data_IF_774710002461
#
_entry.id   IF_774710002461
#
_cell.length_a   1.000
_cell.length_b   1.000
_cell.length_c   1.000
_cell.angle_alpha   90.00
_cell.angle_beta   90.00
_cell.angle_gamma   90.00
#
_symmetry.space_group_name_H-M   'P 1'
#
loop_
_entity.id
_entity.type
_entity.pdbx_description
1 polymer ?
#
# COMPACT_ATOMS: atom_id res chain seq x y z
N UNK A 1 19.18 -2.77 12.39
CA UNK A 1 18.74 -2.54 11.17
C UNK A 1 18.26 -3.30 10.28
N UNK A 2 17.65 -3.86 8.89
CA UNK A 2 17.86 -4.31 8.03
C UNK A 2 17.43 -4.07 6.44
N UNK A 3 18.15 -4.40 5.36
CA UNK A 3 17.66 -4.21 4.26
C UNK A 3 17.34 -4.69 3.41
N UNK A 4 16.64 -5.47 2.44
CA UNK A 4 16.06 -6.32 1.68
C UNK A 4 16.22 -5.76 0.11
N UNK A 5 16.78 -6.13 -0.74
CA UNK A 5 17.05 -5.20 -2.19
C UNK A 5 17.13 -5.91 -3.04
N UNK A 6 16.99 -6.40 -4.49
CA UNK A 6 16.77 -6.76 -5.44
C UNK A 6 16.00 -6.07 -6.66
N UNK A 7 16.04 -6.46 -8.16
CA UNK A 7 15.94 -6.13 -9.49
C UNK A 7 14.20 -6.54 -8.95
N UNK A 8 13.82 -7.79 -8.36
CA UNK A 8 13.09 -8.62 -8.09
C UNK A 8 13.31 -9.44 -6.36
N UNK A 9 12.56 -9.01 -5.89
CA UNK A 9 12.40 -9.06 -4.51
C UNK A 9 11.20 -9.79 -3.67
N UNK A 10 11.53 -10.56 -3.38
CA UNK A 10 10.84 -12.03 -2.90
C UNK A 10 10.87 -11.73 -1.40
N UNK A 11 9.63 -11.54 -0.19
CA UNK A 11 9.92 -11.96 1.23
C UNK A 11 9.39 -12.61 1.57
N UNK A 12 9.84 -13.69 1.88
CA UNK A 12 8.82 -15.47 2.54
C UNK A 12 8.90 -15.47 3.58
N UNK A 13 10.07 -14.50 4.53
CA UNK A 13 10.78 -14.70 6.04
C UNK A 13 9.83 -14.06 6.68
N UNK A 14 10.79 -14.25 8.25
CA UNK A 14 10.33 -13.45 9.26
C UNK A 14 11.75 -12.09 9.70
N UNK A 15 11.48 -10.86 9.70
CA UNK A 15 12.51 -9.98 9.78
C UNK A 15 11.69 -9.44 10.95
N UNK A 16 13.29 -9.38 12.11
CA UNK A 16 13.08 -9.06 13.22
C UNK A 16 13.76 -7.99 13.65
N UNK A 17 13.64 -6.94 13.66
CA UNK A 17 14.01 -5.24 14.17
C UNK A 17 13.45 -4.92 15.43
N UNK A 18 13.31 -5.70 16.41
CA UNK A 18 11.85 -5.78 17.39
C UNK A 18 12.28 -4.54 18.42
N UNK A 19 13.41 -4.69 18.75
CA UNK A 19 13.93 -3.74 20.44
C UNK A 19 13.12 -4.46 21.45
N UNK A 20 13.49 -3.95 22.56
CA UNK A 20 12.88 -4.10 23.83
C UNK A 20 11.08 -3.81 23.96
N UNK A 21 10.77 -2.42 23.28
CA UNK A 21 9.51 -1.80 22.72
C UNK A 21 9.90 -1.29 21.56
N UNK A 22 9.02 -2.13 21.04
CA UNK A 22 8.92 -1.66 19.23
C UNK A 22 8.77 -0.61 18.99
N UNK A 23 8.24 0.75 19.78
CA UNK A 23 7.63 1.64 19.12
C UNK A 23 9.04 2.98 19.79
N UNK A 24 9.99 2.33 20.58
CA UNK A 24 11.14 3.24 21.36
C UNK A 24 12.19 2.69 20.92
N UNK A 25 12.12 1.64 20.94
CA UNK A 25 13.36 0.90 20.45
C UNK A 25 13.70 -0.18 19.21
N UNK A 26 12.49 -0.28 18.98
CA UNK A 26 12.52 -1.20 17.12
C UNK A 26 13.65 -0.29 16.29
N UNK A 27 14.16 -1.33 15.57
CA UNK A 27 14.90 -0.48 14.72
C UNK A 27 14.20 -0.48 13.45
N UNK A 28 14.87 0.06 12.49
CA UNK A 28 14.28 0.13 11.04
C UNK A 28 14.49 -0.95 9.48
N UNK A 29 13.42 -1.74 9.20
CA UNK A 29 13.25 -2.67 7.54
C UNK A 29 13.16 -1.75 6.66
N UNK A 30 13.92 -2.35 5.39
CA UNK A 30 13.89 -1.76 4.68
C UNK A 30 13.39 -2.67 3.21
N UNK A 31 12.54 -3.16 2.51
CA UNK A 31 12.23 -4.15 1.47
C UNK A 31 11.76 -3.20 0.20
N UNK A 32 12.61 -3.25 -0.60
CA UNK A 32 12.98 -2.68 -1.89
C UNK A 32 12.86 -3.25 -3.13
N UNK A 33 13.11 -2.84 -4.33
CA UNK A 33 13.03 -3.42 -5.84
C UNK A 33 12.23 -3.05 -6.93
N UNK A 34 12.45 -3.41 -7.99
CA UNK A 34 11.81 -3.21 -8.83
C UNK A 34 10.50 -3.55 -9.15
N UNK A 35 10.31 -4.97 -8.46
CA UNK A 35 9.49 -5.67 -8.62
C UNK A 35 9.06 -6.56 -7.13
N UNK A 36 8.58 -6.10 -5.83
CA UNK A 36 8.77 -5.84 -4.76
C UNK A 36 7.22 -6.99 -4.36
N UNK A 37 7.88 -8.86 -3.93
CA UNK A 37 6.52 -9.05 -3.25
C UNK A 37 6.60 -9.51 -1.80
N UNK A 38 5.82 -9.32 -1.41
CA UNK A 38 6.06 -9.75 0.48
C UNK A 38 4.74 -10.60 0.77
N UNK A 39 4.60 -11.91 0.51
CA UNK A 39 4.17 -13.04 1.11
C UNK A 39 3.19 -12.76 2.32
N UNK A 40 2.06 -13.81 2.27
CA UNK A 40 0.91 -13.79 3.11
C UNK A 40 1.61 -14.32 4.38
N UNK A 41 2.81 -15.14 4.72
CA UNK A 41 3.38 -15.38 6.06
C UNK A 41 4.11 -14.13 6.51
N UNK A 42 5.04 -13.97 5.22
CA UNK A 42 5.84 -12.75 5.90
C UNK A 42 5.75 -12.04 6.59
N UNK A 43 6.35 -11.77 8.11
CA UNK A 43 6.73 -11.31 9.14
C UNK A 43 7.63 -10.68 9.54
N UNK A 44 6.95 -9.02 9.08
CA UNK A 44 8.01 -7.91 9.62
C UNK A 44 8.05 -7.37 10.88
N UNK A 45 8.80 -7.48 11.91
CA UNK A 45 8.77 -6.71 13.44
C UNK A 45 9.38 -5.37 13.54
N UNK A 46 9.16 -4.51 13.20
CA UNK A 46 10.27 -3.27 13.18
C UNK A 46 9.24 -2.05 13.70
N UNK A 47 9.98 -0.88 14.36
CA UNK A 47 9.47 0.00 14.57
C UNK A 47 9.18 0.99 13.50
N UNK A 48 9.78 0.63 12.27
CA UNK A 48 9.57 1.46 11.21
C UNK A 48 9.80 0.48 9.97
N UNK A 49 9.14 0.39 8.93
CA UNK A 49 9.05 -0.27 7.75
C UNK A 49 8.83 0.44 6.73
N UNK A 50 10.14 0.37 5.51
CA UNK A 50 9.77 1.35 4.11
C UNK A 50 9.66 0.22 2.99
N UNK A 51 8.72 0.43 2.15
CA UNK A 51 8.68 -0.24 0.68
C UNK A 51 8.78 0.56 -0.17
N UNK A 52 9.75 0.06 -0.78
CA UNK A 52 10.26 1.35 -2.15
C UNK A 52 10.24 0.48 -3.44
N UNK A 53 8.94 -0.13 -3.96
CA UNK A 53 9.24 -0.21 -5.42
C UNK A 53 8.15 0.32 -6.19
N UNK A 54 8.79 -0.23 -7.62
CA UNK A 54 8.36 0.94 -8.35
C UNK A 54 6.57 1.12 -8.39
N UNK A 55 5.91 0.09 -8.16
CA UNK A 55 4.29 -0.14 -8.37
C UNK A 55 3.90 -0.70 -6.88
N UNK A 56 2.90 -0.27 -6.04
CA UNK A 56 2.34 -0.76 -4.97
C UNK A 56 1.07 -1.27 -5.26
N UNK A 57 0.42 -2.43 -5.01
CA UNK A 57 -0.88 -2.90 -4.92
C UNK A 57 -0.98 -3.70 -3.75
N UNK A 58 -2.04 -3.30 -3.19
CA UNK A 58 -2.14 -3.87 -1.86
C UNK A 58 -3.77 -4.46 -1.99
N UNK A 59 -4.17 -5.75 -1.73
CA UNK A 59 -5.16 -6.27 -2.11
C UNK A 59 -5.58 -7.14 -1.32
N UNK A 60 -6.45 -7.87 -0.60
CA UNK A 60 -7.11 -9.13 0.43
C UNK A 60 -6.19 -10.00 0.37
N UNK A 61 -6.26 -11.07 1.07
CA UNK A 61 -5.57 -12.23 0.77
C UNK A 61 -5.85 -13.52 -0.22
N UNK A 62 -5.02 -14.29 -0.85
CA UNK A 62 -5.33 -15.02 -2.19
C UNK A 62 -4.86 -16.12 -1.86
N UNK A 63 -6.01 -17.49 -2.38
CA UNK A 63 -5.71 -18.70 -1.73
C UNK A 63 -4.03 -18.95 -2.88
N UNK A 64 -3.07 -19.75 -2.61
CA UNK A 64 -2.05 -19.98 -3.43
C UNK A 64 -1.13 -19.05 -3.28
N UNK A 65 -0.61 -18.02 -2.31
CA UNK A 65 0.09 -17.05 -2.55
C UNK A 65 1.26 -17.33 -1.83
N UNK A 66 1.40 -18.57 -1.08
CA UNK A 66 2.53 -18.66 -0.56
C UNK A 66 3.47 -20.32 -1.28
N UNK A 67 3.28 -19.89 -2.42
CA UNK A 67 4.16 -20.27 -3.57
C UNK A 67 5.59 -19.51 -3.14
N UNK A 68 6.89 -20.24 -3.21
CA UNK A 68 8.40 -19.77 -3.16
C UNK A 68 8.76 -19.82 -4.32
N UNK A 69 8.20 -20.09 -5.89
CA UNK A 69 8.91 -19.62 -7.19
C UNK A 69 8.57 -18.28 -7.61
N UNK A 70 9.41 -17.30 -7.94
CA UNK A 70 9.33 -16.33 -8.57
C UNK A 70 8.74 -15.95 -9.78
N UNK A 71 9.27 -17.19 -10.75
CA UNK A 71 8.78 -17.59 -12.12
C UNK A 71 6.93 -17.44 -11.58
N UNK A 72 5.99 -18.03 -10.52
CA UNK A 72 4.88 -17.50 -10.33
C UNK A 72 4.20 -15.99 -9.97
N UNK A 73 5.53 -15.28 -10.09
CA UNK A 73 4.88 -13.79 -9.85
C UNK A 73 4.84 -13.08 -11.59
N UNK A 74 5.57 -13.42 -12.40
CA UNK A 74 5.10 -13.52 -13.43
C UNK A 74 4.51 -14.01 -14.60
N UNK A 75 3.82 -13.23 -15.69
CA UNK A 75 3.39 -14.36 -16.65
C UNK A 75 4.20 -14.39 -18.27
N UNK A 76 4.08 -14.75 -18.90
CA UNK A 76 4.92 -15.21 -20.56
C UNK A 76 3.98 -14.89 -21.16
N UNK A 77 4.23 -13.44 -22.25
CA UNK A 77 3.52 -13.84 -23.20
C UNK A 77 5.14 -13.60 -24.03
N UNK A 78 4.39 -14.35 -25.99
CA UNK A 78 5.17 -14.66 -26.58
C UNK A 78 4.69 -13.35 -27.91
N UNK A 79 5.72 -12.70 -27.89
CA UNK A 79 5.74 -11.64 -29.17
C UNK A 79 7.07 -11.66 -30.15
N UNK A 80 6.33 -11.26 -31.41
CA UNK A 80 7.24 -12.02 -32.02
C UNK A 80 8.56 -12.57 -32.16
N UNK A 81 8.32 -13.94 -32.05
CA UNK A 81 9.28 -15.01 -31.34
C UNK A 81 9.71 -14.84 -30.66
N UNK A 82 9.70 -13.72 -29.58
CA UNK A 82 10.66 -13.57 -28.18
C UNK A 82 9.45 -13.90 -26.81
N UNK A 83 9.71 -14.62 -26.26
CA UNK A 83 9.57 -14.45 -25.06
C UNK A 83 9.81 -13.51 -24.04
N UNK A 84 8.85 -12.84 -23.73
CA UNK A 84 8.63 -11.35 -22.68
C UNK A 84 7.62 -11.69 -21.27
N UNK A 85 8.53 -11.40 -20.20
CA UNK A 85 7.55 -11.53 -19.25
C UNK A 85 7.30 -10.37 -18.53
N UNK A 86 6.16 -10.56 -17.80
CA UNK A 86 5.18 -8.95 -17.25
C UNK A 86 4.98 -9.62 -15.57
N UNK A 87 5.05 -8.75 -15.08
CA UNK A 87 4.46 -8.71 -13.79
C UNK A 87 3.37 -9.41 -13.72
N UNK A 88 2.56 -10.50 -12.88
CA UNK A 88 1.55 -10.44 -13.04
C UNK A 88 0.69 -9.82 -12.02
N UNK A 89 -0.16 -9.15 -13.12
CA UNK A 89 -1.13 -7.94 -12.00
C UNK A 89 -2.10 -8.72 -11.33
N UNK A 90 -2.22 -10.06 -10.78
CA UNK A 90 -3.15 -10.61 -10.01
C UNK A 90 -2.51 -10.92 -8.86
N UNK A 91 -1.08 -10.67 -8.81
CA UNK A 91 -0.19 -10.77 -7.60
C UNK A 91 0.25 -9.38 -7.12
N UNK A 92 -0.26 -9.10 -5.63
CA UNK A 92 0.09 -7.82 -5.35
C UNK A 92 1.33 -7.83 -4.67
N UNK A 93 1.44 -6.55 -4.35
CA UNK A 93 3.00 -5.75 -3.37
C UNK A 93 2.76 -6.95 -2.24
N UNK A 94 1.92 -6.47 -1.75
CA UNK A 94 1.14 -7.23 -0.34
C UNK A 94 0.44 -7.52 0.01
N UNK A 95 -0.53 -8.12 0.83
CA UNK A 95 -1.69 -8.30 1.62
C UNK A 95 -1.70 -7.07 2.71
N UNK A 96 -3.57 -6.45 2.62
CA UNK A 96 -3.71 -5.99 3.99
C UNK A 96 -3.61 -6.65 5.46
N UNK A 97 -3.84 -7.78 5.24
CA UNK A 97 -3.61 -8.67 6.46
C UNK A 97 -1.66 -8.12 7.10
N UNK A 98 -1.03 -8.65 6.12
CA UNK A 98 0.39 -8.39 6.54
C UNK A 98 0.66 -6.83 6.80
N UNK A 99 0.28 -6.02 6.07
CA UNK A 99 0.32 -4.33 6.39
C UNK A 99 -0.45 -4.58 7.73
N UNK A 100 -1.26 -4.86 8.19
CA UNK A 100 -2.24 -4.61 9.74
C UNK A 100 -1.50 -5.15 10.77
N UNK A 101 -0.55 -6.25 10.41
CA UNK A 101 -0.05 -7.23 11.57
C UNK A 101 1.07 -6.36 11.86
N UNK A 102 1.96 -5.43 11.09
CA UNK A 102 2.74 -4.08 11.68
C UNK A 102 2.17 -2.93 12.12
N UNK A 103 1.19 -2.74 11.35
CA UNK A 103 0.43 -1.47 12.25
C UNK A 103 -0.14 -1.77 13.39
N UNK A 104 -0.91 -2.69 13.92
CA UNK A 104 -1.20 -2.92 14.66
C UNK A 104 -0.52 -2.80 16.15
N UNK A 105 0.80 -3.17 15.50
CA UNK A 105 2.07 -2.97 16.92
C UNK A 105 2.70 -1.30 17.04
N UNK A 106 1.41 -0.49 16.53
CA UNK A 106 2.33 1.07 16.78
C UNK A 106 3.67 1.34 15.98
N UNK A 107 3.51 1.00 14.70
CA UNK A 107 4.69 1.22 14.01
C UNK A 107 4.62 1.99 12.80
N UNK A 108 5.25 2.25 12.69
CA UNK A 108 5.30 3.24 11.35
C UNK A 108 5.54 2.62 9.69
N UNK A 109 4.33 2.75 9.01
CA UNK A 109 5.13 2.16 7.35
C UNK A 109 4.81 2.69 6.66
N UNK A 110 6.19 3.17 5.80
CA UNK A 110 6.15 4.03 4.79
C UNK A 110 6.24 2.91 3.45
N UNK A 111 5.15 3.22 2.71
CA UNK A 111 5.06 2.75 1.05
C UNK A 111 5.25 3.62 0.48
N UNK A 112 7.00 4.06 -0.33
CA UNK A 112 7.03 4.68 -1.57
C UNK A 112 6.64 3.76 -2.71
N UNK A 113 6.19 4.59 -3.74
CA UNK A 113 6.40 3.97 -5.13
C UNK A 113 6.33 4.66 -6.47
N UNK A 114 7.17 4.68 -7.17
CA UNK A 114 7.52 5.87 -8.45
C UNK A 114 5.71 5.95 -9.37
N UNK A 115 5.27 4.57 -9.53
CA UNK A 115 4.27 4.29 -10.71
C UNK A 115 3.28 4.87 -10.32
N UNK A 116 2.78 4.25 -8.92
CA UNK A 116 1.40 4.66 -9.02
C UNK A 116 1.03 3.55 -7.09
N UNK A 117 0.54 4.08 -6.06
CA UNK A 117 -0.23 2.58 -5.12
C UNK A 117 -1.60 2.61 -5.36
N UNK A 118 -2.32 1.41 -5.59
CA UNK A 118 -3.47 0.97 -5.19
C UNK A 118 -4.23 0.22 -4.58
N UNK A 119 -4.58 0.80 -3.35
CA UNK A 119 -5.52 -0.15 -2.92
C UNK A 119 -6.70 -0.37 -2.61
N UNK A 120 -6.83 -2.08 -2.86
CA UNK A 120 -7.86 -2.65 -3.27
C UNK A 120 -8.66 -3.53 -2.10
N UNK A 121 -8.34 -3.59 -1.26
CA UNK A 121 -8.40 -4.06 0.11
C UNK A 121 -9.31 -2.98 0.81
N UNK A 122 -9.90 -3.42 2.18
CA UNK A 122 -9.82 -2.84 3.15
C UNK A 122 -8.57 -2.71 3.94
N UNK A 123 -8.44 -1.65 4.58
CA UNK A 123 -7.48 -1.31 5.51
C UNK A 123 -7.66 -1.43 7.27
N UNK A 124 -7.29 -1.95 8.33
CA UNK A 124 -7.23 -1.17 9.79
C UNK A 124 -5.76 -1.16 9.76
N UNK A 125 -5.55 0.28 9.83
CA UNK A 125 -4.43 1.30 10.59
C UNK A 125 -4.51 1.11 12.01
N UNK A 126 -5.51 0.68 12.71
CA UNK A 126 -5.52 -0.18 14.74
C UNK A 126 -5.27 1.41 15.16
N UNK A 127 -4.56 1.41 16.53
CA UNK A 127 -4.81 2.37 17.59
C UNK A 127 -3.78 3.09 17.84
N UNK A 128 -2.46 2.98 17.31
CA UNK A 128 -1.30 4.15 17.41
C UNK A 128 -0.27 3.60 16.13
N UNK A 129 -0.49 3.01 15.15
CA UNK A 129 0.16 2.84 13.94
C UNK A 129 0.14 3.72 13.08
N UNK A 130 1.17 4.05 12.25
CA UNK A 130 1.19 5.31 11.00
C UNK A 130 0.87 4.79 9.47
N UNK A 131 0.40 4.86 8.58
CA UNK A 131 0.54 4.52 7.12
C UNK A 131 0.64 5.70 6.45
N UNK A 132 1.78 5.47 5.63
CA UNK A 132 2.05 6.87 4.83
C UNK A 132 2.05 5.91 3.41
N UNK A 133 1.40 6.67 2.77
CA UNK A 133 1.09 6.06 1.51
C UNK A 133 2.21 7.70 0.49
N UNK A 134 3.39 7.11 0.06
CA UNK A 134 3.97 8.08 -0.82
C UNK A 134 4.05 7.71 -2.40
N UNK A 135 3.60 8.38 -2.99
CA UNK A 135 3.86 8.52 -4.48
C UNK A 135 4.31 9.55 -4.99
N UNK A 136 6.07 9.09 -5.44
CA UNK A 136 7.28 9.81 -5.45
C UNK A 136 7.33 11.17 -6.95
N UNK A 137 7.76 11.99 -6.64
CA UNK A 137 8.49 12.86 -7.57
C UNK A 137 8.63 12.62 -9.14
N UNK A 138 9.32 11.64 -9.19
CA UNK A 138 9.96 11.09 -10.78
C UNK A 138 9.17 10.15 -11.74
N UNK A 139 8.12 9.95 -11.05
CA UNK A 139 6.84 8.83 -11.43
C UNK A 139 6.10 9.17 -12.61
N UNK A 140 5.82 7.80 -13.22
CA UNK A 140 5.02 8.21 -14.55
C UNK A 140 3.48 9.38 -13.97
N UNK A 141 2.80 10.08 -13.72
CA UNK A 141 1.84 10.95 -13.59
C UNK A 141 0.45 10.58 -13.82
N UNK A 142 1.00 9.12 -14.95
CA UNK A 142 -0.57 8.80 -15.10
C UNK A 142 -1.27 8.16 -13.81
N UNK A 143 -0.61 7.71 -12.97
CA UNK A 143 -1.09 7.06 -11.83
C UNK A 143 -0.77 8.32 -11.03
N UNK A 144 -1.87 8.00 -9.34
CA UNK A 144 -1.42 8.69 -8.54
C UNK A 144 -1.65 7.73 -7.72
N UNK A 145 -2.12 8.41 -6.38
CA UNK A 145 -2.60 6.96 -4.92
C UNK A 145 -4.43 6.53 -5.19
N UNK A 146 -4.43 5.33 -5.67
CA UNK A 146 -6.25 5.33 -5.49
C UNK A 146 -6.76 4.11 -4.21
N UNK A 147 -7.54 4.33 -3.45
CA UNK A 147 -7.81 3.94 -2.19
C UNK A 147 -9.58 2.93 -2.75
N UNK A 148 -9.08 2.07 -3.31
CA UNK A 148 -10.70 1.37 -3.49
C UNK A 148 -11.28 0.46 -2.27
N UNK A 149 -10.37 0.12 -1.31
CA UNK A 149 -11.08 -0.29 0.11
C UNK A 149 -11.00 0.52 1.37
N UNK A 150 -11.76 0.37 2.01
CA UNK A 150 -11.91 0.92 3.23
C UNK A 150 -11.07 1.43 3.86
N UNK A 151 -10.05 3.19 4.52
CA UNK A 151 -9.46 2.90 5.39
C UNK A 151 -9.78 3.42 7.23
N UNK A 152 -9.54 2.63 7.76
CA UNK A 152 -10.31 2.46 9.10
C UNK A 152 -8.76 2.99 10.36
N UNK A 153 -9.59 3.61 11.33
CA UNK A 153 -8.12 3.54 12.48
C UNK A 153 -9.26 4.10 13.84
N UNK A 154 -8.64 3.69 14.95
CA UNK A 154 -9.26 3.98 16.33
C UNK A 154 -8.31 5.18 16.90
N UNK A 155 -7.65 5.28 16.39
CA UNK A 155 -6.82 6.11 17.17
C UNK A 155 -5.08 6.40 16.23
N UNK A 156 -4.72 5.52 15.34
CA UNK A 156 -3.51 5.33 14.07
C UNK A 156 -3.68 6.33 13.25
N UNK A 157 -2.83 6.91 12.45
CA UNK A 157 -2.97 7.95 11.55
C UNK A 157 -2.46 7.52 9.72
N UNK A 158 -3.14 8.16 8.68
CA UNK A 158 -3.15 8.03 8.10
C UNK A 158 -2.57 9.41 7.07
N UNK A 159 -1.13 9.12 6.62
CA UNK A 159 -0.60 10.25 5.68
C UNK A 159 -0.69 9.71 4.52
N UNK A 160 -1.20 10.43 2.99
CA UNK A 160 -1.30 10.31 1.20
C UNK A 160 -0.29 11.58 1.13
N UNK A 161 0.94 11.43 0.62
CA UNK A 161 1.45 12.11 -0.36
C UNK A 161 1.84 11.80 -1.46
N UNK A 162 1.48 12.61 -2.57
CA UNK A 162 1.39 12.63 -4.00
C UNK A 162 1.92 13.52 -4.70
N UNK A 163 2.91 13.21 -5.54
CA UNK A 163 3.08 14.15 -6.65
C UNK A 163 2.30 14.05 -8.01
N UNK A 164 1.12 12.91 -7.89
CA UNK A 164 -0.17 13.19 -8.66
C UNK A 164 -1.74 13.30 -8.24
N UNK A 165 -2.63 12.61 -8.66
CA UNK A 165 -3.81 13.03 -8.13
C UNK A 165 -3.82 11.59 -6.91
N UNK A 166 -5.14 12.30 -5.77
CA UNK A 166 -5.23 10.86 -5.09
C UNK A 166 -7.20 10.45 -5.41
N UNK A 167 -7.31 9.18 -6.12
CA UNK A 167 -8.08 8.99 -5.82
C UNK A 167 -8.90 8.08 -4.36
N UNK A 168 -10.03 8.51 -3.91
CA UNK A 168 -10.61 7.43 -2.89
C UNK A 168 -12.05 7.28 -3.42
N UNK A 169 -12.40 5.91 -3.79
CA UNK A 169 -13.96 5.12 -4.17
C UNK A 169 -14.62 4.79 -2.65
N UNK A 170 -13.80 4.60 -1.86
CA UNK A 170 -14.40 4.16 -0.61
C UNK A 170 -14.46 5.32 0.97
N UNK A 171 -14.51 4.57 2.11
CA UNK A 171 -14.37 5.56 3.10
C UNK A 171 -12.86 5.54 3.79
N UNK A 172 -13.07 6.80 4.38
CA UNK A 172 -11.49 6.90 5.37
C UNK A 172 -12.48 7.21 6.39
N UNK A 173 -12.23 6.41 7.75
CA UNK A 173 -12.71 7.27 9.17
C UNK A 173 -11.55 6.74 10.06
N UNK A 174 -11.13 7.87 10.74
CA UNK A 174 -10.30 7.80 11.86
C UNK A 174 -10.99 7.92 12.93
N UNK A 175 -11.04 7.62 13.62
CA UNK A 175 -12.15 7.82 15.23
C UNK A 175 -11.03 8.84 16.06
N UNK A 176 -9.67 8.64 16.38
CA UNK A 176 -8.38 9.70 16.65
C UNK A 176 -7.09 9.42 15.65
N UNK A 177 -6.09 10.89 15.63
CA UNK A 177 -5.02 10.27 14.95
C UNK A 177 -5.45 11.32 13.86
N UNK A 178 -4.49 11.64 13.05
CA UNK A 178 -4.47 12.55 11.90
C UNK A 178 -4.64 11.92 10.33
N UNK A 179 -5.54 12.84 9.58
CA UNK A 179 -5.46 12.41 8.15
C UNK A 179 -4.37 13.65 7.71
N UNK A 180 -3.39 12.95 6.85
CA UNK A 180 -2.79 14.36 6.15
C UNK A 180 -3.27 13.96 4.40
N UNK A 181 -3.16 14.49 3.84
CA UNK A 181 -3.11 14.45 2.43
C UNK A 181 -2.95 15.56 2.03
N UNK A 182 -1.62 15.35 0.91
CA UNK A 182 -1.05 15.99 0.22
C UNK A 182 -0.98 15.54 -1.20
N UNK A 183 -1.21 16.25 -2.34
CA UNK A 183 -1.07 16.75 -4.01
C UNK A 183 -0.39 17.43 -4.84
N UNK A 184 -0.06 17.18 -5.67
CA UNK A 184 0.24 17.97 -6.39
C UNK A 184 -0.92 18.88 -7.57
N UNK A 185 -1.75 17.71 -7.96
CA UNK A 185 -2.41 17.89 -8.54
C UNK A 185 -4.30 17.72 -7.77
N UNK A 186 -4.81 16.60 -7.84
CA UNK A 186 -6.27 16.69 -7.39
C UNK A 186 -6.62 15.82 -6.42
N UNK A 187 -7.59 15.81 -5.51
CA UNK A 187 -8.08 14.72 -4.52
C UNK A 187 -9.39 14.52 -4.91
N UNK A 188 -9.95 13.33 -5.43
CA UNK A 188 -11.28 12.87 -5.66
C UNK A 188 -11.54 11.99 -4.41
N UNK A 189 -12.78 12.45 -4.38
CA UNK A 189 -13.43 11.32 -3.47
C UNK A 189 -14.86 11.19 -4.53
N UNK A 190 -15.04 9.98 -4.88
CA UNK A 190 -16.16 9.57 -6.07
C UNK A 190 -16.54 8.34 -6.23
N UNK A 191 -17.47 7.49 -6.74
CA UNK A 191 -17.36 5.99 -7.07
C UNK A 191 -16.61 5.41 -8.03
N UNK A 192 -16.26 4.87 -7.68
CA UNK A 192 -15.35 3.60 -8.86
C UNK A 192 -16.40 3.61 -9.97
N UNK A 193 -15.26 4.14 -11.18
CA UNK A 193 -15.84 4.15 -13.19
C UNK A 193 -15.76 5.52 -13.44
N UNK A 194 -16.76 5.38 -14.91
CA UNK A 194 -17.06 6.50 -15.41
C UNK A 194 -18.21 7.42 -15.20
N UNK A 195 -18.78 7.14 -13.78
CA UNK A 195 -19.87 7.36 -13.46
C UNK A 195 -19.50 7.78 -11.94
N UNK A 196 -18.83 9.65 -12.38
CA UNK A 196 -18.74 10.21 -10.81
C UNK A 196 -19.51 11.61 -9.72
N UNK A 197 -20.70 10.79 -10.59
CA UNK A 197 -22.34 12.07 -9.82
C UNK A 197 -21.58 11.73 -8.39
N UNK A 198 -21.49 12.89 -7.88
CA UNK A 198 -21.51 13.24 -6.43
C UNK A 198 -23.55 13.24 -5.75
N UNK A 199 -23.89 12.28 -5.56
CA UNK A 199 -25.61 12.78 -4.84
C UNK A 199 -25.37 13.71 -3.96
N UNK A 200 -25.43 15.13 -4.61
CA UNK A 200 -25.06 16.00 -3.48
C UNK A 200 -26.33 16.62 -2.73
N UNK A 201 -26.43 16.42 -1.77
CA UNK A 201 -27.29 16.60 -1.05
C UNK A 201 -28.58 17.81 -1.02
N UNK A 202 -29.24 17.78 -1.72
CA UNK A 202 -30.31 18.96 -2.19
C UNK A 202 -30.94 18.84 -0.76
N UNK A 203 -30.86 20.30 -0.33
CA UNK A 203 -31.77 21.29 0.95
C UNK A 203 -32.95 21.48 0.26
N UNK A 204 -33.45 20.72 0.58
CA UNK A 204 -34.68 20.59 0.24
C UNK A 204 -35.41 22.05 1.34
N UNK A 205 -34.76 23.56 1.24
CA UNK A 205 -35.97 24.19 1.95
C UNK A 205 -37.24 24.24 1.45
N UNK A 206 -38.39 23.81 2.36
CA UNK A 206 -39.13 24.27 2.30
C UNK A 206 -40.04 25.01 3.85
N UNK A 207 -40.06 25.99 3.30
CA UNK A 207 -40.77 27.02 4.29
C UNK A 207 -41.96 26.63 4.87
#
# INVERSE_FOLDING_TARGET
>A
RAIVWGDIALIDGNINARGSDITKTGGFVETSGHDLFIKDNAIVDAKEWLLDPDEVTINAPQSGRNDTNEDDEYTTETIYNNNVKYKNKEKPTLTNSTLEAILARGSVVNITAKKGINVTSDINIGNNGHLILYRGKDGDKRNGVKINGNITSNGGSLTIDSDSWVDIHKNITLGIGYLNITTSDSIGFEKEGRNKDRNGGRRSNYC
#
